data_IF_938348911238
#
_entry.id   IF_938348911238
#
_cell.length_a   1.000
_cell.length_b   1.000
_cell.length_c   1.000
_cell.angle_alpha   90.00
_cell.angle_beta   90.00
_cell.angle_gamma   90.00
#
_symmetry.space_group_name_H-M   'P 1'
#
loop_
_entity.id
_entity.type
_entity.pdbx_description
1 polymer ?
#
# COMPACT_ATOMS: atom_id res chain seq x y z
N UNK A 1 -32.43 53.71 15.25
CA UNK A 1 -32.61 52.34 15.38
C UNK A 1 -32.46 51.03 14.44
N UNK A 2 -33.43 51.35 13.76
CA UNK A 2 -33.22 50.26 12.12
C UNK A 2 -31.98 49.77 11.84
N UNK A 3 -31.37 50.57 11.08
CA UNK A 3 -29.97 50.65 10.82
C UNK A 3 -28.91 49.58 11.67
N UNK A 4 -28.76 49.37 13.06
CA UNK A 4 -28.59 47.92 13.79
C UNK A 4 -29.02 47.16 13.59
N UNK A 5 -30.34 46.97 13.44
CA UNK A 5 -30.92 45.36 13.31
C UNK A 5 -30.55 44.91 11.80
N UNK A 6 -30.79 45.81 10.78
CA UNK A 6 -30.36 45.10 9.14
C UNK A 6 -28.60 44.76 9.58
N UNK A 7 -27.71 45.22 10.09
CA UNK A 7 -26.47 44.92 10.23
C UNK A 7 -26.09 43.83 11.29
N UNK A 8 -26.88 43.00 12.32
CA UNK A 8 -26.83 42.06 13.19
C UNK A 8 -27.49 41.19 12.13
N UNK A 9 -28.50 41.24 11.38
CA UNK A 9 -29.22 40.19 10.60
C UNK A 9 -28.56 39.99 9.17
N UNK A 10 -27.55 40.99 8.94
CA UNK A 10 -26.24 40.90 7.59
C UNK A 10 -25.44 39.87 8.32
N UNK A 11 -24.58 40.49 9.86
CA UNK A 11 -23.67 39.78 10.35
C UNK A 11 -24.12 37.97 10.64
N UNK A 12 -25.32 38.18 10.95
CA UNK A 12 -26.44 36.39 10.91
C UNK A 12 -25.79 35.64 9.80
N UNK A 13 -26.48 36.28 8.72
CA UNK A 13 -26.07 35.70 7.61
C UNK A 13 -24.85 35.25 7.37
N UNK A 14 -24.10 36.27 6.84
CA UNK A 14 -22.45 35.94 6.90
C UNK A 14 -21.58 35.14 7.82
N UNK A 15 -22.03 35.21 9.22
CA UNK A 15 -21.45 33.89 9.88
C UNK A 15 -22.06 32.35 9.72
N UNK A 16 -23.55 32.47 9.50
CA UNK A 16 -23.80 30.75 8.73
C UNK A 16 -23.28 30.89 7.89
N UNK A 17 -23.30 31.51 6.46
CA UNK A 17 -22.60 30.84 5.06
C UNK A 17 -20.89 30.78 5.37
N UNK A 18 -20.21 31.36 6.36
CA UNK A 18 -18.83 31.09 6.49
C UNK A 18 -19.08 30.02 7.23
N UNK A 19 -19.56 29.65 8.33
CA UNK A 19 -19.62 28.17 8.84
C UNK A 19 -20.08 27.09 8.44
N UNK A 20 -20.90 27.47 7.02
CA UNK A 20 -21.62 26.13 6.25
C UNK A 20 -20.41 26.25 5.27
N UNK A 21 -19.67 26.97 4.95
CA UNK A 21 -18.36 26.66 3.68
C UNK A 21 -17.25 26.37 4.49
N UNK A 22 -16.84 26.36 5.72
CA UNK A 22 -15.71 25.63 6.36
C UNK A 22 -15.97 24.08 6.70
N UNK A 23 -17.62 24.20 6.92
CA UNK A 23 -17.96 22.48 7.07
C UNK A 23 -17.76 21.56 6.13
N UNK A 24 -18.45 22.48 4.99
CA UNK A 24 -17.78 21.90 3.55
C UNK A 24 -16.23 21.57 3.00
N UNK A 25 -15.80 22.33 3.46
CA UNK A 25 -14.39 22.14 3.17
C UNK A 25 -13.70 21.14 3.71
N UNK A 26 -14.07 21.47 5.49
CA UNK A 26 -13.74 20.10 5.84
C UNK A 26 -13.73 18.54 5.72
N UNK A 27 -14.86 18.81 5.29
CA UNK A 27 -15.47 17.56 4.90
C UNK A 27 -14.80 17.12 3.35
N UNK A 28 -14.62 17.99 2.91
CA UNK A 28 -14.18 17.65 1.13
C UNK A 28 -12.40 17.60 1.77
N UNK A 29 -11.92 17.93 2.24
CA UNK A 29 -10.75 17.61 3.18
C UNK A 29 -10.63 16.14 3.78
N UNK A 30 -11.32 15.96 4.36
CA UNK A 30 -11.69 14.51 5.43
C UNK A 30 -11.84 13.45 4.00
N UNK A 31 -12.57 13.46 2.71
CA UNK A 31 -12.91 12.57 1.95
C UNK A 31 -11.67 12.48 1.25
N UNK A 32 -10.68 13.58 0.77
CA UNK A 32 -9.43 13.96 0.22
C UNK A 32 -8.59 12.98 0.67
N UNK A 33 -8.28 12.61 1.87
CA UNK A 33 -7.29 12.26 2.96
C UNK A 33 -7.67 10.80 3.05
N UNK A 34 -9.37 10.55 3.55
CA UNK A 34 -9.31 9.38 3.53
C UNK A 34 -8.82 8.41 1.87
N UNK A 35 -9.18 9.02 1.03
CA UNK A 35 -9.44 8.66 -0.38
C UNK A 35 -7.61 8.23 -0.97
N UNK A 36 -6.74 9.41 -0.08
CA UNK A 36 -5.08 9.35 0.05
C UNK A 36 -4.66 8.06 0.87
N UNK A 37 -5.29 8.05 2.09
CA UNK A 37 -4.98 6.70 2.97
C UNK A 37 -5.85 5.42 2.12
N UNK A 38 -6.13 5.19 1.73
CA UNK A 38 -6.84 4.08 0.97
C UNK A 38 -5.88 3.63 -0.55
N UNK A 39 -5.46 4.98 -1.18
CA UNK A 39 -4.26 4.34 -2.53
C UNK A 39 -2.92 4.42 -1.53
N UNK A 40 -3.00 4.77 -0.67
CA UNK A 40 -1.62 4.50 -0.30
C UNK A 40 -1.23 3.17 0.56
N UNK A 41 -2.69 2.72 1.18
CA UNK A 41 -3.15 1.43 2.18
C UNK A 41 -2.73 0.26 0.56
N UNK A 42 -3.51 0.21 -0.20
CA UNK A 42 -3.48 -0.62 -1.78
C UNK A 42 -1.76 -0.72 -1.99
N UNK A 43 -1.19 0.04 -2.35
CA UNK A 43 -0.07 0.49 -2.34
C UNK A 43 0.82 -0.34 -1.76
N UNK A 44 0.82 -0.31 -0.18
CA UNK A 44 1.85 -0.96 0.26
C UNK A 44 0.97 -2.96 0.71
N UNK A 45 -0.18 -2.05 0.73
CA UNK A 45 -0.56 -4.04 0.76
C UNK A 45 -0.22 -4.89 -0.51
N UNK A 46 -0.31 -4.41 -1.75
CA UNK A 46 0.73 -4.64 -2.74
C UNK A 46 2.07 -5.23 -2.46
N UNK A 47 2.60 -4.07 -2.59
CA UNK A 47 4.55 -4.20 -2.61
C UNK A 47 4.18 -5.45 -0.96
N UNK A 48 3.59 -5.74 0.23
CA UNK A 48 3.50 -6.65 1.05
C UNK A 48 3.45 -8.17 0.12
N UNK A 49 2.06 -7.84 -0.84
CA UNK A 49 1.81 -9.37 -1.69
C UNK A 49 3.17 -9.79 -1.49
N UNK A 50 3.79 -8.95 -2.94
CA UNK A 50 4.86 -9.08 -4.12
C UNK A 50 6.43 -9.18 -3.17
N UNK A 51 6.48 -8.63 -1.82
CA UNK A 51 7.92 -9.09 -1.24
C UNK A 51 7.19 -10.86 -0.87
N UNK A 52 6.29 -10.62 -0.82
CA UNK A 52 5.92 -12.44 -0.11
C UNK A 52 6.14 -13.44 -1.10
N UNK A 53 5.43 -13.05 -2.12
CA UNK A 53 5.58 -14.14 -3.04
C UNK A 53 6.95 -13.70 -3.47
N UNK A 54 7.92 -13.26 -3.89
CA UNK A 54 9.57 -12.89 -4.11
C UNK A 54 10.08 -13.93 -2.89
N UNK A 55 9.90 -13.94 -2.13
CA UNK A 55 10.62 -14.80 -0.60
C UNK A 55 9.88 -15.91 -0.75
N UNK A 56 8.86 -16.57 -1.34
CA UNK A 56 8.75 -17.83 -1.44
C UNK A 56 9.01 -18.55 -2.97
N UNK A 57 9.26 -17.80 -3.74
CA UNK A 57 10.04 -18.06 -5.40
C UNK A 57 11.77 -18.27 -5.05
N UNK A 58 11.87 -17.00 -3.73
CA UNK A 58 13.50 -17.68 -3.48
C UNK A 58 13.81 -18.72 -2.21
N UNK A 59 12.88 -19.20 -1.75
CA UNK A 59 13.02 -20.17 -1.04
C UNK A 59 12.66 -21.17 -1.47
N UNK A 60 11.70 -21.25 -2.72
CA UNK A 60 11.43 -22.51 -3.42
C UNK A 60 13.06 -22.34 -4.47
N UNK A 61 13.51 -21.53 -5.20
CA UNK A 61 14.88 -21.96 -5.66
C UNK A 61 15.63 -22.45 -4.69
N UNK A 62 16.44 -21.78 -3.68
CA UNK A 62 16.87 -22.49 -2.80
C UNK A 62 16.74 -23.66 -2.33
N UNK A 63 15.53 -24.16 -2.13
CA UNK A 63 15.26 -25.74 -1.98
C UNK A 63 15.67 -26.58 -3.30
N UNK A 64 15.62 -26.14 -4.53
CA UNK A 64 16.26 -26.88 -5.54
C UNK A 64 17.71 -26.81 -6.08
N UNK A 65 18.32 -25.70 -5.60
CA UNK A 65 19.37 -25.59 -5.43
C UNK A 65 20.41 -26.50 -3.65
N UNK A 66 19.59 -26.99 -3.05
CA UNK A 66 20.15 -27.66 -1.80
C UNK A 66 19.71 -29.11 -2.16
N UNK A 67 18.89 -29.53 -3.70
CA UNK A 67 18.96 -30.80 -3.95
C UNK A 67 19.70 -31.21 -5.44
N UNK A 68 20.46 -30.12 -5.01
CA UNK A 68 22.00 -29.78 -6.12
C UNK A 68 21.39 -29.33 -7.41
N UNK A 69 20.67 -28.84 -8.12
CA UNK A 69 20.50 -28.52 -9.41
C UNK A 69 21.52 -27.03 -9.45
N UNK A 70 21.76 -27.02 -10.90
CA UNK A 70 22.01 -25.98 -11.17
C UNK A 70 20.98 -24.89 -11.62
N UNK A 71 21.39 -23.57 -11.74
CA UNK A 71 20.33 -22.64 -12.31
C UNK A 71 19.59 -22.69 -13.78
N UNK A 72 20.62 -23.61 -14.27
CA UNK A 72 20.15 -23.53 -15.76
C UNK A 72 19.18 -25.00 -15.99
N UNK A 73 19.48 -26.00 -15.05
CA UNK A 73 18.86 -26.61 -14.79
C UNK A 73 17.35 -26.12 -14.50
N UNK A 74 17.56 -25.53 -13.26
CA UNK A 74 16.03 -24.92 -12.64
C UNK A 74 15.68 -24.05 -13.54
N UNK A 75 15.99 -23.39 -14.40
CA UNK A 75 15.38 -22.48 -15.66
C UNK A 75 14.79 -23.34 -16.70
N UNK A 76 15.43 -24.46 -17.08
CA UNK A 76 15.35 -25.67 -17.59
C UNK A 76 13.98 -26.15 -17.25
N UNK A 77 13.50 -26.29 -15.87
CA UNK A 77 12.53 -26.93 -15.71
C UNK A 77 11.13 -26.24 -15.16
N UNK A 78 11.23 -24.71 -15.08
CA UNK A 78 10.67 -24.02 -15.38
C UNK A 78 10.03 -23.32 -16.68
N UNK A 79 10.17 -24.46 -17.79
CA UNK A 79 10.20 -24.26 -19.32
C UNK A 79 10.36 -22.95 -19.77
N UNK A 80 12.00 -22.00 -19.53
CA UNK A 80 12.28 -21.44 -19.97
C UNK A 80 11.86 -20.04 -19.75
N UNK A 81 10.84 -20.14 -18.60
CA UNK A 81 9.74 -18.52 -18.44
C UNK A 81 10.74 -17.66 -17.07
N UNK A 82 11.48 -18.21 -16.61
CA UNK A 82 12.60 -17.73 -16.05
C UNK A 82 13.28 -17.44 -16.30
N UNK A 83 14.66 -16.64 -16.43
CA UNK A 83 15.68 -16.81 -17.18
C UNK A 83 16.90 -17.02 -15.46
N UNK A 84 18.17 -17.19 -16.21
CA UNK A 84 19.19 -17.27 -14.82
C UNK A 84 19.52 -16.38 -13.96
N UNK A 85 19.13 -14.97 -14.80
CA UNK A 85 19.95 -13.91 -14.16
C UNK A 85 18.60 -14.17 -12.92
N UNK A 86 17.59 -14.25 -13.40
CA UNK A 86 16.62 -13.47 -12.22
C UNK A 86 16.28 -14.94 -11.25
N UNK A 87 16.75 -16.21 -11.63
CA UNK A 87 16.94 -17.25 -10.27
C UNK A 87 18.03 -16.80 -9.70
N UNK A 88 19.14 -16.00 -10.49
CA UNK A 88 20.64 -15.81 -9.14
C UNK A 88 20.08 -14.28 -8.58
N UNK A 89 18.86 -13.67 -9.00
CA UNK A 89 18.55 -12.36 -7.95
C UNK A 89 17.95 -12.99 -7.02
N UNK A 90 16.57 -14.44 -7.48
CA UNK A 90 16.18 -14.57 -6.30
C UNK A 90 16.97 -15.70 -4.92
N UNK A 91 17.46 -16.41 -5.50
CA UNK A 91 18.80 -16.61 -4.72
C UNK A 91 19.21 -16.32 -3.63
N UNK A 92 19.47 -14.74 -4.44
CA UNK A 92 20.39 -13.58 -3.32
C UNK A 92 19.39 -13.07 -2.16
N UNK A 93 17.79 -13.25 -2.08
CA UNK A 93 17.23 -12.42 -1.33
C UNK A 93 17.11 -13.63 -0.21
N UNK A 94 17.73 -13.01 1.13
CA UNK A 94 17.19 -13.14 2.11
C UNK A 94 16.67 -14.19 3.23
N UNK A 95 16.42 -15.05 3.57
CA UNK A 95 15.43 -15.95 3.88
C UNK A 95 15.01 -15.22 4.83
N UNK A 96 13.76 -15.10 5.15
CA UNK A 96 12.83 -14.44 6.16
C UNK A 96 12.76 -15.66 6.85
N UNK A 97 13.42 -15.44 8.43
CA UNK A 97 13.40 -16.05 9.71
C UNK A 97 11.49 -16.49 9.77
N UNK A 98 11.15 -17.86 9.45
CA UNK A 98 10.16 -18.10 10.13
C UNK A 98 9.18 -18.05 10.91
N UNK A 99 9.45 -16.92 11.88
CA UNK A 99 8.59 -16.41 13.38
C UNK A 99 7.54 -15.09 12.56
N UNK A 100 7.00 -15.17 12.42
CA UNK A 100 5.78 -13.96 12.60
C UNK A 100 4.48 -14.09 11.52
N UNK A 101 3.93 -15.97 11.77
CA UNK A 101 2.72 -16.32 11.26
C UNK A 101 1.73 -16.51 12.53
N UNK A 102 2.12 -15.53 13.27
CA UNK A 102 1.07 -15.79 14.71
C UNK A 102 0.88 -14.28 15.40
N UNK A 103 -0.06 -13.49 15.46
CA UNK A 103 -0.15 -12.62 15.80
C UNK A 103 -1.44 -11.83 14.74
N UNK A 104 -2.47 -12.16 14.43
CA UNK A 104 -3.52 -11.22 15.17
C UNK A 104 -5.08 -12.14 14.67
N UNK A 105 -5.40 -12.41 16.10
CA UNK A 105 -6.70 -12.58 16.45
C UNK A 105 -7.31 -11.22 17.08
#
# INVERSE_FOLDING_TARGET
MVRQGFKQDARRRVTEALSAQRKERLEQERRLADLAVDILTAIAERDQAVHTAEQQAADAVRALLAEHLTTVEIADLCGGQIDVKELTRLSRIPPVPAAASGAQS
#
